data_IF_830784201941
#
_entry.id   IF_830784201941
#
_cell.length_a   1.000
_cell.length_b   1.000
_cell.length_c   1.000
_cell.angle_alpha   90.00
_cell.angle_beta   90.00
_cell.angle_gamma   90.00
#
_symmetry.space_group_name_H-M   'P 1'
#
loop_
_entity.id
_entity.type
_entity.pdbx_description
1 polymer ?
#
# COMPACT_ATOMS: atom_id res chain seq x y z
N UNK A 1 16.73 29.02 -9.93
CA UNK A 1 17.75 28.57 -10.69
C UNK A 1 17.33 29.09 -11.95
N UNK A 2 17.73 29.85 -13.20
CA UNK A 2 17.27 30.37 -13.98
C UNK A 2 17.55 29.70 -15.31
N UNK A 3 17.24 28.47 -15.91
CA UNK A 3 17.73 27.43 -17.01
C UNK A 3 17.58 28.00 -18.33
N UNK A 4 18.49 27.97 -19.21
CA UNK A 4 18.86 28.63 -20.68
C UNK A 4 17.94 27.74 -21.49
N UNK A 5 17.65 28.73 -22.95
CA UNK A 5 16.37 27.50 -23.53
C UNK A 5 17.31 26.47 -24.03
N UNK A 6 18.67 26.35 -24.48
CA UNK A 6 19.03 25.17 -24.57
C UNK A 6 19.02 23.78 -23.70
N UNK A 7 19.59 24.45 -22.56
CA UNK A 7 19.08 23.25 -21.31
C UNK A 7 17.89 22.73 -21.08
N UNK A 8 17.04 23.91 -21.25
CA UNK A 8 15.62 23.03 -20.61
C UNK A 8 15.33 22.17 -22.22
N UNK A 9 15.33 22.34 -23.41
CA UNK A 9 15.44 21.85 -24.34
C UNK A 9 16.23 20.21 -24.06
N UNK A 10 16.96 20.48 -23.66
CA UNK A 10 18.30 19.04 -23.34
C UNK A 10 17.20 18.72 -22.35
N UNK A 11 17.21 18.79 -21.25
CA UNK A 11 16.81 18.06 -19.89
C UNK A 11 14.96 17.75 -20.27
N UNK A 12 14.42 18.56 -21.22
CA UNK A 12 12.80 17.75 -21.96
C UNK A 12 13.17 16.17 -22.63
N UNK A 13 14.34 16.23 -24.07
CA UNK A 13 15.07 15.65 -24.65
C UNK A 13 15.33 14.23 -23.23
N UNK A 14 15.90 14.66 -22.31
CA UNK A 14 16.87 13.41 -21.06
C UNK A 14 15.10 13.14 -20.86
N UNK A 15 14.45 13.60 -19.84
CA UNK A 15 12.92 13.08 -19.49
C UNK A 15 12.40 12.29 -20.67
N UNK A 16 12.22 12.72 -22.09
CA UNK A 16 11.37 12.10 -22.98
C UNK A 16 12.19 10.39 -23.02
N UNK A 17 13.67 10.79 -23.46
CA UNK A 17 14.22 9.17 -23.59
C UNK A 17 14.23 8.24 -22.19
N UNK A 18 14.52 9.33 -20.58
CA UNK A 18 14.11 8.10 -19.84
C UNK A 18 12.85 7.83 -19.20
N UNK A 19 11.55 8.36 -19.58
CA UNK A 19 10.51 8.17 -18.77
C UNK A 19 10.02 7.90 -19.94
N UNK A 20 9.91 8.01 -21.46
CA UNK A 20 9.51 7.61 -21.99
C UNK A 20 9.35 6.93 -23.70
N UNK A 21 10.75 6.73 -23.59
CA UNK A 21 12.21 5.79 -24.62
C UNK A 21 11.96 4.61 -24.59
N UNK A 22 11.66 4.05 -23.51
CA UNK A 22 11.33 2.63 -22.97
C UNK A 22 10.21 1.75 -24.07
N UNK A 23 8.56 2.49 -24.10
CA UNK A 23 7.67 2.57 -24.08
C UNK A 23 7.43 2.17 -25.08
N UNK A 24 6.78 0.57 -25.55
CA UNK A 24 6.69 -0.32 -26.83
C UNK A 24 5.15 0.84 -27.57
N UNK A 25 5.38 1.05 -29.16
CA UNK A 25 4.17 1.61 -29.64
C UNK A 25 3.12 0.56 -29.67
N UNK A 26 2.99 -0.42 -29.24
CA UNK A 26 1.92 -1.46 -29.09
C UNK A 26 0.62 -1.49 -27.86
N UNK A 27 1.37 -0.52 -27.10
CA UNK A 27 0.54 0.01 -25.73
C UNK A 27 -1.03 0.40 -26.05
N UNK A 28 -1.95 0.53 -25.41
CA UNK A 28 -3.26 0.80 -25.45
C UNK A 28 -3.54 2.23 -24.84
N UNK A 29 -4.31 3.41 -25.10
CA UNK A 29 -4.40 4.00 -24.62
C UNK A 29 -4.89 4.33 -23.25
N UNK A 30 -5.66 3.60 -22.75
CA UNK A 30 -5.67 3.26 -21.13
C UNK A 30 -4.53 2.91 -20.86
N UNK A 31 -3.50 1.91 -21.23
CA UNK A 31 -2.15 1.78 -20.93
C UNK A 31 -1.57 3.17 -20.26
N UNK A 32 -1.32 4.17 -21.20
CA UNK A 32 -0.62 5.31 -21.54
C UNK A 32 -1.68 6.74 -20.82
N UNK A 33 -2.86 6.01 -20.27
CA UNK A 33 -3.23 7.06 -18.88
C UNK A 33 -2.85 6.79 -17.82
N UNK A 34 -2.73 5.05 -17.81
CA UNK A 34 -2.23 4.73 -16.39
C UNK A 34 -1.07 5.22 -15.72
N UNK A 35 -0.04 4.98 -17.26
CA UNK A 35 1.75 5.00 -17.27
C UNK A 35 1.95 6.87 -16.65
N UNK A 36 0.82 7.84 -17.50
CA UNK A 36 1.01 8.96 -17.03
C UNK A 36 0.72 9.60 -15.78
N UNK A 37 -0.27 8.82 -15.23
CA UNK A 37 -0.97 8.96 -13.69
C UNK A 37 0.25 8.68 -12.70
N UNK A 38 0.97 7.53 -13.17
CA UNK A 38 1.93 6.99 -12.51
C UNK A 38 3.42 8.04 -12.44
N UNK A 39 3.52 8.93 -13.58
CA UNK A 39 4.37 9.34 -13.40
C UNK A 39 3.96 10.81 -12.85
N UNK A 40 3.07 11.71 -13.00
CA UNK A 40 2.99 12.74 -11.89
C UNK A 40 2.51 11.57 -10.55
N UNK A 41 1.97 11.04 -10.06
CA UNK A 41 2.23 10.91 -8.68
C UNK A 41 3.43 10.49 -8.27
N UNK A 42 4.48 10.02 -9.29
CA UNK A 42 5.95 10.32 -8.66
C UNK A 42 6.51 11.61 -8.62
N UNK A 43 5.98 12.60 -9.22
CA UNK A 43 6.46 13.60 -9.13
C UNK A 43 6.38 14.62 -7.70
N UNK A 44 4.75 14.07 -7.71
CA UNK A 44 4.14 14.73 -6.72
C UNK A 44 4.75 14.00 -5.22
N UNK A 45 5.19 12.68 -5.47
CA UNK A 45 5.86 12.22 -4.00
C UNK A 45 7.27 12.91 -3.70
N UNK A 46 8.04 13.00 -4.84
CA UNK A 46 9.57 13.82 -4.67
C UNK A 46 8.90 15.23 -4.10
N UNK A 47 8.24 15.83 -4.59
CA UNK A 47 7.86 17.56 -4.12
C UNK A 47 7.23 17.58 -2.80
N UNK A 48 6.60 16.58 -2.41
CA UNK A 48 6.26 16.62 -0.88
C UNK A 48 7.67 15.66 -0.01
N UNK A 49 8.21 15.21 -0.30
CA UNK A 49 9.29 14.75 0.35
C UNK A 49 10.30 16.14 0.47
N UNK A 50 10.43 16.74 -0.55
CA UNK A 50 11.38 17.83 -0.58
C UNK A 50 10.86 19.29 -0.03
N UNK A 51 9.35 19.22 0.31
CA UNK A 51 8.82 20.15 1.56
C UNK A 51 9.13 19.72 2.68
N UNK A 52 8.91 18.72 2.93
CA UNK A 52 9.52 17.72 4.57
C UNK A 52 10.78 18.23 4.66
N UNK A 53 11.95 17.96 3.79
CA UNK A 53 13.23 18.65 3.54
C UNK A 53 13.86 19.83 3.09
N UNK A 54 13.47 20.81 3.28
CA UNK A 54 13.97 22.14 2.33
C UNK A 54 15.30 22.26 2.30
N UNK A 55 15.90 21.71 3.29
CA UNK A 55 17.71 21.99 2.86
C UNK A 55 18.05 20.65 2.13
N UNK A 56 17.78 20.04 1.63
CA UNK A 56 18.06 19.50 0.78
C UNK A 56 18.65 19.44 -0.47
N UNK A 57 19.60 18.96 -0.78
CA UNK A 57 20.73 19.87 -2.33
C UNK A 57 19.80 18.36 -3.15
N UNK A 58 19.59 18.94 -4.23
CA UNK A 58 19.25 18.79 -4.92
C UNK A 58 19.75 18.68 -6.54
N UNK A 59 20.37 17.52 -6.81
CA UNK A 59 21.37 17.39 -7.99
C UNK A 59 20.46 17.92 -9.18
N UNK A 60 21.27 18.47 -10.20
CA UNK A 60 21.19 19.03 -11.63
C UNK A 60 19.47 18.07 -12.43
N UNK A 61 18.96 18.43 -12.75
CA UNK A 61 17.90 17.38 -13.75
C UNK A 61 18.50 16.47 -14.39
N UNK A 62 19.85 16.83 -15.49
CA UNK A 62 20.11 16.09 -16.60
C UNK A 62 20.82 14.84 -15.56
N UNK A 63 21.52 14.88 -14.69
CA UNK A 63 22.22 13.74 -13.70
C UNK A 63 20.82 12.90 -13.40
N UNK A 64 19.88 13.20 -12.84
CA UNK A 64 18.56 12.20 -12.73
C UNK A 64 18.04 11.68 -13.92
N UNK A 65 18.23 12.12 -15.00
CA UNK A 65 17.16 11.95 -16.30
C UNK A 65 18.10 11.20 -17.41
N UNK A 66 19.56 11.20 -17.10
CA UNK A 66 20.61 10.37 -18.17
C UNK A 66 20.20 8.91 -18.53
N UNK A 67 19.98 8.62 -19.36
CA UNK A 67 19.95 7.17 -19.42
C UNK A 67 20.62 6.08 -18.90
N UNK A 68 21.83 6.76 -18.90
CA UNK A 68 23.18 5.58 -18.14
C UNK A 68 23.26 5.58 -16.69
N UNK A 69 22.43 6.68 -15.83
CA UNK A 69 22.78 6.90 -15.12
C UNK A 69 22.18 5.47 -13.88
N UNK A 70 22.60 4.33 -13.66
CA UNK A 70 22.22 3.40 -12.71
C UNK A 70 22.09 3.45 -11.56
N UNK A 71 22.34 4.96 -11.15
CA UNK A 71 22.28 4.97 -9.36
C UNK A 71 21.33 5.58 -9.09
N UNK A 72 20.47 6.94 -9.71
CA UNK A 72 19.67 7.86 -9.81
C UNK A 72 18.51 7.43 -10.44
N UNK A 73 18.72 6.25 -10.99
CA UNK A 73 17.43 5.64 -12.15
C UNK A 73 15.73 5.78 -12.01
N UNK A 74 15.09 6.46 -12.95
CA UNK A 74 13.88 6.45 -12.52
C UNK A 74 13.23 5.32 -12.77
N UNK A 75 14.17 3.61 -12.81
CA UNK A 75 13.95 2.62 -12.25
C UNK A 75 13.72 2.28 -10.70
N UNK A 76 14.67 2.69 -10.26
CA UNK A 76 14.50 2.62 -8.36
C UNK A 76 13.88 3.75 -7.79
N UNK A 77 13.36 4.52 -8.82
CA UNK A 77 11.68 5.19 -8.43
C UNK A 77 10.46 4.59 -8.32
N UNK A 78 10.57 3.83 -9.56
CA UNK A 78 9.61 2.40 -9.47
C UNK A 78 9.72 1.66 -8.79
N UNK A 79 10.63 1.09 -8.27
CA UNK A 79 10.94 0.06 -7.21
C UNK A 79 10.15 0.54 -5.92
N UNK A 80 10.62 1.72 -5.44
CA UNK A 80 10.48 2.88 -4.65
C UNK A 80 8.84 2.63 -4.49
N UNK A 81 7.88 3.40 -5.22
CA UNK A 81 6.88 3.61 -5.67
C UNK A 81 5.90 2.12 -5.07
N UNK A 82 6.79 0.84 -5.94
CA UNK A 82 5.80 -0.46 -5.70
C UNK A 82 5.71 -0.83 -4.29
N UNK A 83 7.09 -0.47 -4.26
CA UNK A 83 6.96 -0.88 -2.73
C UNK A 83 6.20 0.20 -1.64
N UNK A 84 5.87 1.40 -1.77
CA UNK A 84 4.96 1.82 -1.41
C UNK A 84 3.24 1.38 -1.63
N UNK A 85 3.33 1.27 -2.78
CA UNK A 85 2.04 0.96 -3.07
C UNK A 85 1.51 -0.61 -2.30
N UNK A 86 2.56 -1.44 -2.23
CA UNK A 86 1.85 -2.98 -1.46
C UNK A 86 2.14 -2.48 -0.08
N UNK A 87 3.22 -1.14 0.58
CA UNK A 87 2.91 -1.24 1.75
C UNK A 87 1.47 -0.78 2.82
N UNK A 88 0.68 0.38 1.56
CA UNK A 88 -0.45 0.63 2.01
C UNK A 88 -1.26 -0.28 1.60
N UNK A 89 -1.21 -1.77 1.17
CA UNK A 89 -2.35 -2.51 0.81
C UNK A 89 -2.42 -3.30 2.13
N UNK A 90 -0.75 -3.84 2.09
CA UNK A 90 -0.15 -4.33 3.94
C UNK A 90 -0.95 -3.57 5.11
N UNK A 91 -0.33 -2.74 5.45
CA UNK A 91 -0.54 -1.65 6.31
C UNK A 91 -2.53 -1.77 6.54
N UNK A 92 -3.33 -1.21 5.37
CA UNK A 92 -4.51 -1.46 5.22
C UNK A 92 -5.11 -3.27 5.45
N UNK A 93 -4.77 -3.81 5.00
CA UNK A 93 -5.06 -5.28 5.51
C UNK A 93 -4.58 -5.83 7.25
N UNK A 94 -3.52 -5.23 7.92
CA UNK A 94 -3.22 -5.13 9.20
C UNK A 94 -4.34 -4.33 9.90
N UNK A 95 -4.74 -3.25 9.48
CA UNK A 95 -5.70 -2.95 10.19
C UNK A 95 -7.24 -3.30 10.05
N UNK A 96 -7.30 -3.98 8.71
CA UNK A 96 -9.04 -4.46 9.00
C UNK A 96 -9.07 -5.84 9.85
N UNK A 97 -7.65 -6.28 10.05
CA UNK A 97 -7.45 -7.91 10.76
C UNK A 97 -7.44 -7.38 12.12
N UNK A 98 -7.10 -6.33 12.86
CA UNK A 98 -7.18 -5.87 13.96
C UNK A 98 -8.31 -5.14 14.31
N UNK A 99 -9.26 -4.50 13.52
CA UNK A 99 -10.63 -4.02 13.46
C UNK A 99 -11.54 -5.02 13.92
N UNK A 100 -11.43 -6.58 13.07
CA UNK A 100 -11.73 -7.95 13.03
C UNK A 100 -11.79 -8.48 14.31
N UNK A 101 -10.25 -8.23 14.94
CA UNK A 101 -9.95 -8.61 16.46
C UNK A 101 -10.86 -8.44 17.33
N UNK A 102 -10.90 -6.61 17.18
CA UNK A 102 -11.48 -5.77 17.97
C UNK A 102 -12.78 -6.36 18.36
N UNK A 103 -13.55 -6.49 17.59
CA UNK A 103 -15.08 -6.88 16.97
C UNK A 103 -15.52 -7.89 17.65
N UNK A 104 -14.59 -8.79 17.95
CA UNK A 104 -14.76 -10.81 18.04
C UNK A 104 -14.48 -10.12 19.95
N UNK A 105 -13.32 -9.71 20.20
CA UNK A 105 -13.33 -9.25 21.50
C UNK A 105 -14.41 -8.41 22.31
N UNK A 106 -14.64 -7.76 22.00
CA UNK A 106 -15.93 -6.83 21.80
C UNK A 106 -17.54 -8.03 22.04
N UNK A 107 -17.59 -8.61 20.97
CA UNK A 107 -18.97 -9.48 20.54
C UNK A 107 -18.56 -10.60 22.27
N UNK A 108 -17.64 -10.97 22.77
CA UNK A 108 -17.45 -11.62 23.65
C UNK A 108 -17.59 -11.11 25.22
N UNK A 109 -17.97 -10.15 24.83
CA UNK A 109 -18.03 -9.06 26.35
C UNK A 109 -19.57 -8.66 26.08
N UNK A 110 -20.25 -9.11 25.19
CA UNK A 110 -21.72 -8.51 24.78
C UNK A 110 -21.70 -7.09 25.18
N UNK A 111 -20.68 -6.85 24.48
CA UNK A 111 -20.48 -5.37 23.78
C UNK A 111 -20.33 -5.27 22.25
N UNK A 112 -20.27 -3.94 22.44
CA UNK A 112 -19.66 -3.18 20.18
C UNK A 112 -21.27 -3.66 19.80
N UNK A 113 -20.81 -2.96 18.40
CA UNK A 113 -21.63 -2.53 17.97
C UNK A 113 -22.90 -4.20 17.35
N UNK A 114 -21.85 -5.04 17.57
CA UNK A 114 -22.89 -6.34 17.10
C UNK A 114 -23.18 -7.40 18.12
N UNK A 115 -23.25 -6.82 19.46
CA UNK A 115 -23.48 -7.81 20.47
C UNK A 115 -24.71 -8.28 20.25
N UNK A 116 -25.94 -7.75 19.67
CA UNK A 116 -27.02 -8.66 19.53
C UNK A 116 -26.65 -9.90 18.13
N UNK A 117 -25.68 -9.93 17.54
CA UNK A 117 -25.43 -10.76 16.58
C UNK A 117 -25.18 -12.47 17.44
N UNK A 118 -25.23 -13.32 16.61
CA UNK A 118 -24.78 -14.63 16.74
C UNK A 118 -23.40 -14.62 16.36
N UNK A 119 -22.59 -15.54 16.61
CA UNK A 119 -21.12 -15.46 16.41
C UNK A 119 -21.19 -15.97 15.04
N UNK A 120 -21.88 -16.98 14.61
CA UNK A 120 -22.11 -17.20 13.10
C UNK A 120 -22.34 -15.75 12.36
N UNK A 121 -23.32 -15.20 12.58
CA UNK A 121 -24.03 -13.61 11.34
C UNK A 121 -22.76 -12.95 12.14
N UNK A 122 -22.36 -12.59 12.86
CA UNK A 122 -20.98 -11.83 13.30
C UNK A 122 -19.85 -12.22 12.58
N UNK A 123 -19.33 -13.74 11.78
CA UNK A 123 -18.18 -14.51 10.74
C UNK A 123 -18.86 -13.95 9.66
N UNK A 124 -20.41 -14.01 9.46
CA UNK A 124 -20.53 -13.91 8.12
C UNK A 124 -20.60 -12.54 7.27
N UNK A 125 -21.22 -11.54 8.29
CA UNK A 125 -20.62 -10.22 8.19
C UNK A 125 -19.32 -9.26 7.57
N UNK A 126 -18.40 -10.50 8.81
CA UNK A 126 -16.90 -10.21 8.15
C UNK A 126 -16.36 -10.33 7.49
N UNK A 127 -16.63 -11.80 7.11
CA UNK A 127 -16.53 -12.80 5.47
C UNK A 127 -16.83 -11.82 4.65
N UNK A 128 -17.85 -11.43 4.39
CA UNK A 128 -18.28 -11.03 3.26
C UNK A 128 -17.87 -8.97 2.87
N UNK A 129 -17.56 -8.67 4.41
CA UNK A 129 -16.78 -7.09 4.21
C UNK A 129 -15.22 -7.55 3.62
N UNK A 130 -14.98 -8.69 3.77
CA UNK A 130 -13.45 -9.44 3.36
C UNK A 130 -13.21 -9.41 1.94
N UNK A 131 -14.25 -10.08 1.54
CA UNK A 131 -14.56 -10.73 0.21
C UNK A 131 -14.59 -9.96 -0.93
N UNK A 132 -14.61 -8.59 -0.28
CA UNK A 132 -14.87 -7.18 -1.42
C UNK A 132 -13.68 -6.93 -1.62
N UNK A 133 -12.70 -7.40 -1.32
CA UNK A 133 -10.80 -7.14 -1.17
C UNK A 133 -10.63 -8.02 -2.42
N UNK A 134 -10.50 -8.95 -2.46
CA UNK A 134 -10.17 -10.21 -3.51
C UNK A 134 -8.76 -10.49 -3.03
N UNK A 135 -8.34 -11.00 -2.04
CA UNK A 135 -7.29 -10.61 -1.25
C UNK A 135 -7.10 -12.22 -0.49
N UNK A 136 -6.66 -13.04 -1.44
CA UNK A 136 -6.67 -14.57 -0.73
C UNK A 136 -5.36 -14.56 0.67
N UNK A 137 -4.75 -13.99 0.39
CA UNK A 137 -3.75 -13.47 1.58
C UNK A 137 -4.83 -12.86 2.94
N UNK A 138 -5.21 -12.18 2.72
CA UNK A 138 -5.94 -11.24 3.77
C UNK A 138 -7.23 -12.48 4.37
N UNK A 139 -7.60 -13.38 3.31
CA UNK A 139 -8.69 -14.43 4.08
C UNK A 139 -8.06 -15.37 4.79
N UNK A 140 -6.99 -15.82 4.32
CA UNK A 140 -6.28 -16.81 5.28
C UNK A 140 -5.35 -15.92 6.20
N UNK A 141 -4.98 -14.57 6.39
CA UNK A 141 -4.65 -14.38 7.43
C UNK A 141 -5.80 -14.24 8.40
N UNK A 142 -7.09 -13.51 7.92
CA UNK A 142 -8.49 -13.68 9.04
C UNK A 142 -8.65 -15.04 9.61
N UNK A 143 -8.79 -16.27 8.62
CA UNK A 143 -8.97 -17.24 9.33
C UNK A 143 -7.99 -17.77 10.11
N UNK A 144 -6.98 -17.65 10.36
CA UNK A 144 -5.55 -17.91 10.79
C UNK A 144 -5.87 -17.07 12.20
N UNK A 145 -5.97 -15.61 12.18
CA UNK A 145 -7.01 -14.93 13.32
C UNK A 145 -8.06 -14.99 14.18
N UNK A 146 -9.31 -15.91 13.20
CA UNK A 146 -10.27 -16.35 13.78
C UNK A 146 -10.00 -17.79 14.51
N UNK A 147 -9.15 -18.57 14.27
CA UNK A 147 -8.57 -19.88 14.99
C UNK A 147 -8.38 -19.32 16.09
N UNK A 148 -7.25 -18.78 16.07
CA UNK A 148 -7.23 -18.06 17.49
C UNK A 148 -7.85 -16.97 18.29
N UNK A 149 -8.53 -16.64 18.25
CA UNK A 149 -9.73 -15.94 18.81
C UNK A 149 -10.62 -17.22 19.68
N UNK A 150 -10.80 -18.00 18.52
CA UNK A 150 -11.92 -19.61 18.96
C UNK A 150 -11.03 -20.31 19.67
N UNK A 151 -9.64 -20.85 19.87
CA UNK A 151 -9.13 -21.55 20.46
C UNK A 151 -8.77 -21.48 21.50
N UNK A 152 -8.52 -19.88 22.01
CA UNK A 152 -7.93 -19.09 23.11
C UNK A 152 -9.11 -19.52 24.00
N UNK A 153 -10.19 -19.54 23.24
CA UNK A 153 -11.48 -20.41 24.17
C UNK A 153 -11.69 -21.71 24.66
N UNK A 154 -10.93 -22.16 23.93
CA UNK A 154 -11.20 -23.72 24.49
C UNK A 154 -10.06 -23.94 24.97
N UNK A 155 -9.11 -23.36 25.74
CA UNK A 155 -7.82 -23.29 26.80
C UNK A 155 -8.67 -22.60 28.30
N UNK A 156 -9.13 -21.56 27.37
CA UNK A 156 -10.02 -20.91 28.93
C UNK A 156 -10.93 -21.78 29.68
N UNK A 157 -11.98 -22.42 28.76
CA UNK A 157 -12.69 -23.61 29.38
C UNK A 157 -12.66 -24.66 30.25
N UNK A 158 -11.06 -25.26 29.92
CA UNK A 158 -10.80 -26.82 30.19
C UNK A 158 -9.64 -26.10 31.34
N UNK A 159 -9.75 -25.26 31.99
CA UNK A 159 -9.02 -24.85 33.14
C UNK A 159 -10.34 -24.62 34.31
N UNK A 160 -10.52 -26.10 35.03
CA UNK A 160 -11.13 -25.89 36.22
C UNK A 160 -10.81 -25.15 36.73
N UNK A 161 -11.87 -23.83 37.83
CA UNK A 161 -11.76 -23.08 39.24
C UNK A 161 -10.98 -24.33 40.03
N UNK A 162 -9.89 -24.56 40.06
CA UNK A 162 -9.28 -24.64 41.33
C UNK A 162 -8.79 -23.39 41.83
N UNK A 163 -9.38 -22.80 43.04
CA UNK A 163 -9.24 -22.18 43.93
C UNK A 163 -10.36 -22.43 44.96
N UNK A 164 -9.79 -22.82 46.20
CA UNK A 164 -9.70 -22.59 47.67
C UNK A 164 -11.43 -21.90 48.00
#
# INVERSE_FOLDING_TARGET
MILSEPEVREILNLIWESVYGKLQSNATEKDWLKYQDTAFNRVNMVARWLTRSPGHWIPKPHIYFHPNNERNRFKKTWQWYVKQETLKIEIRNQLLLQQVKSEWQQHEQNKGRFREKTRLQLFRIQQKRLAGYRDESLNQAYQQCLQRCLHLKNLKRKQPAYAQ
#
